data_IF_101222012377
#
_entry.id   IF_101222012377
#
_cell.length_a   1.000
_cell.length_b   1.000
_cell.length_c   1.000
_cell.angle_alpha   90.00
_cell.angle_beta   90.00
_cell.angle_gamma   90.00
#
_symmetry.space_group_name_H-M   'P 1'
#
loop_
_entity.id
_entity.type
_entity.pdbx_description
1 polymer ?
#
# COMPACT_ATOMS: atom_id res chain seq x y z
N UNK A 1 -12.36 -9.79 -15.82
CA UNK A 1 -12.13 -9.85 -14.72
C UNK A 1 -11.81 -8.53 -13.88
N UNK A 2 -12.96 -7.73 -13.49
CA UNK A 2 -11.76 -6.62 -13.38
C UNK A 2 -10.71 -6.73 -12.29
N UNK A 3 -9.65 -5.66 -12.39
CA UNK A 3 -8.20 -5.74 -11.50
C UNK A 3 -8.98 -4.71 -10.40
N UNK A 4 -8.60 -4.91 -9.10
CA UNK A 4 -8.64 -3.87 -8.11
C UNK A 4 -7.58 -3.58 -7.32
N UNK A 5 -6.72 -2.55 -7.61
CA UNK A 5 -5.29 -2.31 -7.09
C UNK A 5 -5.41 -1.16 -6.05
N UNK A 6 -5.27 -2.09 -5.02
CA UNK A 6 -4.92 -1.01 -3.92
C UNK A 6 -3.56 -0.48 -3.77
N UNK A 7 -3.18 0.95 -3.29
CA UNK A 7 -1.84 1.60 -2.79
C UNK A 7 -1.95 1.74 -1.55
N UNK A 8 -1.05 1.75 -1.20
CA UNK A 8 -0.71 2.20 0.18
C UNK A 8 0.87 2.89 0.31
N UNK A 9 1.29 3.66 1.46
CA UNK A 9 2.62 4.40 1.16
C UNK A 9 3.02 4.64 2.58
N UNK A 10 3.94 3.53 3.10
CA UNK A 10 4.66 3.70 4.05
C UNK A 10 5.15 4.72 4.55
N UNK A 11 5.24 5.83 4.11
CA UNK A 11 6.07 6.69 5.13
C UNK A 11 5.02 7.72 5.58
N UNK A 12 3.08 7.62 4.90
CA UNK A 12 2.52 8.36 5.85
C UNK A 12 2.47 7.65 7.10
N UNK A 13 1.83 6.28 7.12
CA UNK A 13 2.16 6.07 8.41
C UNK A 13 3.20 6.23 9.24
N UNK A 14 4.25 6.48 9.00
CA UNK A 14 5.93 6.34 9.99
C UNK A 14 5.93 7.92 10.23
N UNK A 15 5.54 8.70 9.48
CA UNK A 15 5.19 10.23 9.88
C UNK A 15 4.50 10.81 10.85
N UNK A 16 3.27 10.24 10.41
CA UNK A 16 1.92 10.07 11.58
C UNK A 16 2.49 9.58 12.86
N UNK A 17 2.80 8.56 13.32
CA UNK A 17 3.26 7.66 14.31
C UNK A 17 4.45 8.19 14.96
N UNK A 18 5.56 8.90 14.10
CA UNK A 18 6.56 9.78 14.35
C UNK A 18 6.20 11.08 15.17
N UNK A 19 5.18 11.92 14.78
CA UNK A 19 4.56 12.72 15.56
C UNK A 19 3.79 12.47 16.87
N UNK A 20 3.76 11.11 17.22
CA UNK A 20 3.26 10.78 18.52
C UNK A 20 4.71 10.87 19.35
N UNK A 21 5.66 10.47 19.35
CA UNK A 21 6.90 10.47 19.85
C UNK A 21 6.30 9.32 20.62
N UNK A 22 6.44 8.19 20.44
CA UNK A 22 5.94 6.70 20.78
C UNK A 22 7.28 6.07 21.62
N UNK A 23 7.31 5.14 22.44
CA UNK A 23 8.21 4.09 23.06
C UNK A 23 8.21 2.81 21.03
N UNK A 24 9.22 2.48 20.97
CA UNK A 24 9.36 1.58 19.70
C UNK A 24 8.76 0.58 19.92
N UNK A 25 8.54 -0.22 21.12
CA UNK A 25 7.27 -1.41 21.19
C UNK A 25 5.79 -0.84 20.56
N UNK A 26 5.36 0.58 21.70
CA UNK A 26 4.75 0.94 21.45
C UNK A 26 4.33 1.26 19.82
N UNK A 27 4.80 1.50 19.08
CA UNK A 27 4.87 1.94 17.36
C UNK A 27 4.83 0.41 16.84
N UNK A 28 5.43 -0.82 17.31
CA UNK A 28 5.35 -1.72 16.97
C UNK A 28 4.04 -2.55 17.07
N UNK A 29 3.34 -2.23 18.13
CA UNK A 29 1.58 -2.74 18.36
C UNK A 29 0.64 -1.87 17.68
N UNK A 30 0.56 -1.12 17.48
CA UNK A 30 0.10 0.14 16.59
C UNK A 30 0.23 -0.10 15.49
N UNK A 31 1.03 -0.74 14.61
CA UNK A 31 1.19 -1.20 13.21
C UNK A 31 0.54 -2.47 13.42
N UNK A 32 0.93 -3.32 14.06
CA UNK A 32 -0.18 -4.60 14.34
C UNK A 32 -1.10 -4.43 14.16
N UNK A 33 -1.64 -3.90 15.16
CA UNK A 33 -3.24 -3.43 15.09
C UNK A 33 -4.25 -2.55 14.04
N UNK A 34 -3.41 -1.79 13.26
CA UNK A 34 -3.72 -1.23 12.20
C UNK A 34 -4.27 -2.14 11.06
N UNK A 35 -2.91 -2.71 11.13
CA UNK A 35 -2.86 -3.97 10.00
C UNK A 35 -4.44 -4.83 9.94
N UNK A 36 -4.68 -5.34 11.52
CA UNK A 36 -5.64 -6.02 11.34
C UNK A 36 -7.07 -4.96 11.53
N UNK A 37 -7.64 -3.87 10.63
CA UNK A 37 -8.22 -3.00 10.77
C UNK A 37 -9.12 -3.02 11.87
N UNK A 38 -8.78 -3.35 12.94
CA UNK A 38 -9.98 -3.12 14.00
C UNK A 38 -9.51 -1.81 14.91
N UNK A 39 -10.56 -0.61 14.28
CA UNK A 39 -10.49 0.73 14.88
C UNK A 39 -10.82 0.28 16.67
N UNK A 40 -11.47 -0.50 16.96
CA UNK A 40 -11.84 -0.83 18.77
C UNK A 40 -10.33 -1.28 19.34
N UNK A 41 -9.76 -1.87 18.63
CA UNK A 41 -8.48 -2.35 19.32
C UNK A 41 -7.67 -1.44 19.42
N UNK A 42 -7.55 -0.38 18.48
CA UNK A 42 -6.64 1.00 18.15
C UNK A 42 -7.03 1.61 19.44
N UNK A 43 -8.19 2.25 19.17
CA UNK A 43 -9.37 3.03 20.30
C UNK A 43 -8.77 2.60 21.59
N UNK A 44 -8.40 1.14 21.81
CA UNK A 44 -8.50 0.62 23.29
C UNK A 44 -6.74 0.75 23.99
N UNK A 45 -6.30 0.32 23.06
CA UNK A 45 -4.52 0.19 22.83
C UNK A 45 -3.87 2.21 23.00
N UNK A 46 -4.74 2.84 22.32
CA UNK A 46 -3.99 4.29 21.95
C UNK A 46 -4.52 5.20 23.33
N UNK A 47 -5.33 4.80 23.88
CA UNK A 47 -6.23 5.14 25.53
C UNK A 47 -5.05 4.84 27.10
N UNK A 48 -4.17 3.90 26.41
CA UNK A 48 -3.23 3.41 27.73
C UNK A 48 -2.19 4.22 27.68
N UNK A 49 -1.79 5.27 25.93
CA UNK A 49 -0.50 6.15 25.64
C UNK A 49 -1.15 7.60 26.56
N UNK A 50 0.09 7.90 26.51
CA UNK A 50 0.07 9.85 26.64
C UNK A 50 0.76 10.24 25.41
N UNK A 51 -0.81 10.62 25.01
CA UNK A 51 -0.50 11.23 23.25
C UNK A 51 -1.78 12.16 23.11
N UNK A 52 -1.46 12.91 22.52
CA UNK A 52 -2.46 14.30 22.27
C UNK A 52 -3.47 13.72 21.78
N UNK A 53 -4.63 14.46 22.12
CA UNK A 53 -6.00 13.71 21.73
C UNK A 53 -6.81 13.96 20.41
N UNK A 54 -5.85 15.12 19.89
CA UNK A 54 -6.22 14.82 18.69
C UNK A 54 -6.02 14.20 17.69
N UNK A 55 -4.07 13.74 17.77
CA UNK A 55 -3.35 13.12 16.96
C UNK A 55 -4.13 11.56 17.46
N UNK A 56 -4.44 11.39 19.04
CA UNK A 56 -4.87 9.69 19.35
C UNK A 56 -5.92 9.65 18.41
N UNK A 57 -7.08 10.42 18.03
CA UNK A 57 -8.39 10.37 17.46
C UNK A 57 -8.02 10.05 15.90
N UNK A 58 -7.27 11.12 15.38
CA UNK A 58 -6.42 10.52 14.02
C UNK A 58 -5.90 9.24 13.83
N UNK A 59 -5.04 8.89 14.65
CA UNK A 59 -4.84 7.47 14.83
C UNK A 59 -5.51 6.34 14.73
N UNK A 60 -6.80 6.23 15.59
CA UNK A 60 -7.94 5.46 15.20
C UNK A 60 -8.84 5.73 14.48
N UNK A 61 -8.71 7.01 13.73
CA UNK A 61 -9.91 6.83 12.44
C UNK A 61 -8.38 6.48 11.36
N UNK A 62 -7.24 6.01 11.41
CA UNK A 62 -6.09 5.58 10.15
C UNK A 62 -7.30 4.58 9.36
N UNK A 63 -7.52 3.47 10.34
CA UNK A 63 -8.53 2.49 9.64
C UNK A 63 -9.38 2.34 8.93
N UNK A 64 -9.76 3.36 8.65
CA UNK A 64 -11.04 4.07 8.04
C UNK A 64 -10.52 4.94 6.87
N UNK A 65 -9.45 5.08 6.62
CA UNK A 65 -8.83 5.84 5.49
C UNK A 65 -8.22 4.75 4.19
N UNK A 66 -9.79 5.04 3.52
CA UNK A 66 -9.15 3.95 2.64
C UNK A 66 -10.62 3.68 1.52
N UNK A 67 -10.35 3.97 0.20
CA UNK A 67 -11.53 3.21 -1.00
C UNK A 67 -10.93 4.46 -2.17
N UNK A 68 -12.21 5.15 -2.65
CA UNK A 68 -11.54 5.89 -3.92
C UNK A 68 -10.80 6.86 -3.88
N UNK A 69 -9.68 7.07 -5.04
CA UNK A 69 -8.61 8.22 -4.92
C UNK A 69 -9.45 9.67 -5.11
N UNK A 70 -10.23 10.12 -5.37
CA UNK A 70 -11.12 10.93 -5.60
C UNK A 70 -11.09 11.70 -3.97
N UNK A 71 -11.22 10.74 -2.92
CA UNK A 71 -11.56 11.41 -1.29
C UNK A 71 -10.25 11.22 -0.70
N UNK A 72 -9.32 10.85 -1.45
CA UNK A 72 -7.92 10.54 -0.77
C UNK A 72 -7.56 11.98 -0.10
N UNK A 73 -7.82 12.91 -0.60
CA UNK A 73 -7.35 14.48 -0.11
C UNK A 73 -8.25 14.88 1.09
N UNK A 74 -9.48 14.14 0.60
CA UNK A 74 -10.54 14.78 1.99
C UNK A 74 -9.99 14.36 3.26
N UNK A 75 -10.07 13.22 2.64
CA UNK A 75 -9.85 11.50 3.90
C UNK A 75 -7.91 11.98 5.38
N UNK A 76 -6.97 12.56 4.11
CA UNK A 76 -5.63 12.88 4.37
C UNK A 76 -5.96 14.30 4.80
N UNK A 77 -6.79 14.89 5.16
CA UNK A 77 -6.65 16.48 5.60
C UNK A 77 -5.66 16.50 6.92
N UNK A 78 -6.34 15.63 7.74
CA UNK A 78 -6.31 15.50 9.66
C UNK A 78 -4.66 14.93 9.57
N UNK A 79 -4.44 14.22 8.94
CA UNK A 79 -3.17 13.49 9.23
C UNK A 79 -2.37 14.62 8.93
N UNK A 80 -2.36 15.78 7.53
CA UNK A 80 -1.66 16.34 7.13
C UNK A 80 -1.09 17.25 7.86
N UNK A 81 -1.98 17.68 8.99
CA UNK A 81 -1.84 18.86 9.87
C UNK A 81 -0.64 18.50 11.07
N UNK A 82 -0.69 16.89 11.18
CA UNK A 82 0.70 16.33 12.03
C UNK A 82 2.11 16.76 11.34
N UNK A 83 2.17 16.23 10.51
CA UNK A 83 3.19 16.52 9.59
C UNK A 83 2.90 16.44 8.29
N UNK A 84 3.18 17.74 7.78
CA UNK A 84 2.98 18.93 6.25
C UNK A 84 4.03 17.72 5.32
N UNK A 85 4.89 17.08 5.66
CA UNK A 85 5.44 15.74 4.83
C UNK A 85 5.00 14.56 3.81
N UNK A 86 4.25 14.21 4.79
CA UNK A 86 2.64 13.66 4.56
C UNK A 86 1.71 13.98 3.22
N UNK A 87 1.82 15.20 2.66
CA UNK A 87 1.01 15.60 1.68
C UNK A 87 2.51 15.29 0.30
N UNK A 88 3.36 15.48 0.32
CA UNK A 88 4.08 14.64 -0.79
C UNK A 88 4.14 13.39 -0.92
N UNK A 89 3.64 12.22 0.00
CA UNK A 89 3.84 11.22 -0.09
C UNK A 89 2.20 10.99 -1.29
N UNK A 90 1.18 11.75 -0.59
CA UNK A 90 -0.12 11.52 -1.14
C UNK A 90 -0.08 12.35 -2.81
N UNK A 91 0.45 13.37 -3.03
CA UNK A 91 1.36 13.93 -4.42
C UNK A 91 1.69 12.66 -5.15
N UNK A 92 2.49 11.98 -4.49
CA UNK A 92 3.32 10.89 -5.30
C UNK A 92 2.21 9.96 -5.57
N UNK A 93 2.00 9.46 -4.36
CA UNK A 93 0.19 8.40 -4.78
C UNK A 93 -0.71 9.06 -6.26
N UNK A 94 -0.86 10.25 -5.99
CA UNK A 94 -1.25 10.61 -6.76
C UNK A 94 -0.97 10.51 -8.38
N UNK A 95 0.26 11.15 -8.38
CA UNK A 95 1.08 10.97 -9.75
C UNK A 95 0.97 9.79 -10.05
N UNK A 96 1.57 8.72 -9.73
CA UNK A 96 1.63 7.06 -10.04
C UNK A 96 0.59 7.18 -10.25
N UNK A 97 -1.10 7.01 -9.62
CA UNK A 97 -2.21 6.69 -10.32
C UNK A 97 -2.50 7.36 -11.65
N UNK A 98 -1.91 8.99 -11.90
CA UNK A 98 -2.33 9.76 -13.34
C UNK A 98 -0.96 8.92 -14.37
N UNK A 99 0.10 8.43 -14.09
CA UNK A 99 0.76 7.59 -15.23
C UNK A 99 0.33 6.55 -15.33
N UNK A 100 -0.62 5.71 -14.31
CA UNK A 100 -1.23 4.63 -14.81
C UNK A 100 -2.51 4.68 -15.92
N UNK A 101 -2.39 4.29 -16.94
CA UNK A 101 -3.22 4.84 -17.96
C UNK A 101 -4.90 3.56 -17.86
N UNK A 102 -5.99 4.21 -17.67
CA UNK A 102 -6.51 3.26 -17.42
C UNK A 102 -7.57 2.63 -18.67
N UNK A 103 -6.84 3.40 -19.90
CA UNK A 103 -7.94 3.12 -20.65
C UNK A 103 -7.17 2.03 -21.26
N UNK A 104 -6.03 1.54 -21.06
CA UNK A 104 -6.07 0.06 -21.47
C UNK A 104 -5.82 -1.16 -20.77
N UNK A 105 -6.42 -1.18 -19.62
CA UNK A 105 -6.36 -1.49 -18.50
C UNK A 105 -7.52 -1.92 -17.41
N UNK A 106 -8.48 -3.21 -17.09
CA UNK A 106 -9.27 -2.86 -16.67
C UNK A 106 -9.37 -3.22 -15.27
N UNK A 107 -8.43 -1.65 -14.86
CA UNK A 107 -7.97 -1.70 -13.69
C UNK A 107 -8.69 -0.74 -13.17
N UNK A 108 -9.55 -0.99 -11.79
CA UNK A 108 -9.90 0.23 -10.50
C UNK A 108 -8.41 0.23 -9.27
N UNK A 109 -8.10 1.83 -9.49
CA UNK A 109 -7.23 1.76 -8.41
C UNK A 109 -7.99 2.46 -7.02
N UNK A 110 -7.36 2.36 -6.20
CA UNK A 110 -7.80 2.41 -4.57
C UNK A 110 -6.64 3.09 -3.71
N UNK A 111 -6.86 3.59 -2.72
CA UNK A 111 -5.97 3.95 -1.52
C UNK A 111 -6.28 3.16 -0.55
N UNK A 112 -5.77 2.59 0.44
CA UNK A 112 -5.37 2.20 1.75
C UNK A 112 -4.54 2.44 2.51
N UNK A 113 -4.15 3.40 3.30
CA UNK A 113 -3.24 3.70 4.25
C UNK A 113 -2.78 2.93 5.07
N UNK A 114 -4.01 1.51 5.53
CA UNK A 114 -3.69 0.74 6.24
C UNK A 114 -2.54 -0.73 5.69
N UNK A 115 -2.48 -0.28 4.11
CA UNK A 115 -1.62 -0.99 3.74
C UNK A 115 0.06 -0.79 4.37
N UNK A 116 0.33 -1.80 4.80
CA UNK A 116 1.55 -1.86 5.76
C UNK A 116 2.40 -2.91 5.60
N UNK A 117 3.49 -2.42 5.37
CA UNK A 117 4.64 -4.18 4.67
C UNK A 117 4.58 -4.76 5.89
N UNK A 118 4.87 -6.09 5.54
CA UNK A 118 5.09 -7.37 6.27
C UNK A 118 6.64 -7.12 7.18
N UNK A 119 7.22 -6.63 6.09
CA UNK A 119 9.05 -6.46 5.88
C UNK A 119 9.64 -5.00 6.40
N UNK A 120 10.49 -4.97 7.75
CA UNK A 120 10.49 -3.51 7.79
C UNK A 120 11.87 -2.48 6.70
N UNK A 121 12.42 -3.21 6.30
CA UNK A 121 12.74 -2.75 4.34
C UNK A 121 12.08 -2.26 3.64
N UNK A 122 11.14 -2.47 3.57
CA UNK A 122 10.05 -1.81 2.85
C UNK A 122 9.77 -0.56 2.77
N UNK A 123 9.75 0.73 2.27
CA UNK A 123 9.70 1.89 2.23
C UNK A 123 9.23 2.46 0.81
N UNK A 124 7.56 3.66 1.19
CA UNK A 124 7.47 4.17 0.34
C UNK A 124 5.87 3.63 -0.31
N UNK A 125 6.03 3.52 -1.38
CA UNK A 125 4.90 2.71 -1.98
C UNK A 125 4.20 1.42 -1.97
N UNK A 126 3.74 0.92 -1.17
CA UNK A 126 2.76 -0.56 -1.41
C UNK A 126 1.52 -0.62 -2.41
N UNK A 127 1.37 -1.50 -2.80
CA UNK A 127 0.82 -2.04 -3.89
C UNK A 127 0.31 -3.58 -3.99
N UNK A 128 -1.00 -3.80 -3.61
CA UNK A 128 -1.61 -5.11 -3.69
C UNK A 128 -2.80 -5.12 -4.67
N UNK A 129 -2.88 -6.28 -5.72
CA UNK A 129 -3.76 -6.53 -6.57
C UNK A 129 -4.94 -7.88 -6.05
N UNK A 130 -5.99 -7.02 -6.17
CA UNK A 130 -7.30 -8.25 -6.24
C UNK A 130 -8.05 -8.64 -7.68
N UNK A 131 -8.59 -9.71 -7.85
CA UNK A 131 -9.63 -9.84 -9.11
C UNK A 131 -10.95 -10.07 -8.05
N UNK A 132 -11.92 -8.93 -9.22
CA UNK A 132 -13.08 -8.99 -9.11
C UNK A 132 -14.04 -9.81 -8.37
N UNK A 133 -14.67 -9.65 -6.85
CA UNK A 133 -15.15 -10.72 -5.99
C UNK A 133 -14.88 -11.44 -5.74
N UNK A 134 -12.99 -11.96 -5.56
CA UNK A 134 -12.04 -12.52 -5.00
C UNK A 134 -11.34 -11.91 -4.20
N UNK A 135 -11.38 -12.07 -2.85
CA UNK A 135 -10.29 -11.63 -1.66
C UNK A 135 -9.05 -12.18 -1.28
N UNK A 136 -8.46 -13.10 -2.49
CA UNK A 136 -7.51 -13.52 -2.56
C UNK A 136 -6.53 -12.44 -3.15
N UNK A 137 -5.36 -11.88 -2.29
CA UNK A 137 -4.45 -11.06 -3.33
C UNK A 137 -3.64 -12.06 -3.81
N UNK A 138 -3.66 -11.41 -4.89
CA UNK A 138 -3.09 -11.95 -6.37
C UNK A 138 -1.46 -11.42 -6.93
N UNK A 139 -1.27 -10.79 -5.98
CA UNK A 139 -0.18 -9.60 -6.30
C UNK A 139 0.21 -8.71 -5.38
N UNK A 140 1.20 -8.64 -4.86
CA UNK A 140 1.82 -7.98 -4.33
C UNK A 140 3.53 -6.93 -4.11
N UNK A 141 3.93 -5.82 -4.28
CA UNK A 141 4.97 -5.09 -4.36
C UNK A 141 5.13 -3.55 -3.76
N UNK A 142 6.30 -3.21 -4.26
CA UNK A 142 6.35 -2.22 -3.41
C UNK A 142 8.14 -1.15 -3.84
N UNK A 143 8.10 -0.43 -3.03
CA UNK A 143 9.15 0.02 -3.12
C UNK A 143 10.33 -0.49 -1.64
N UNK A 144 11.20 -0.77 -2.20
CA UNK A 144 12.07 -1.15 -0.91
C UNK A 144 13.38 -1.03 -1.10
N UNK A 145 14.65 -0.88 0.16
CA UNK A 145 15.52 -0.60 0.48
C UNK A 145 16.30 -1.76 0.89
N UNK A 146 17.37 -1.75 -0.28
CA UNK A 146 18.56 -3.24 0.14
C UNK A 146 19.70 -3.05 1.50
N UNK A 147 19.52 -1.69 1.50
CA UNK A 147 20.52 -1.24 2.53
C UNK A 147 20.17 -0.03 3.22
N UNK A 148 20.95 0.21 4.65
CA UNK A 148 20.23 1.52 5.24
C UNK A 148 20.77 3.05 4.12
N UNK A 149 21.46 2.90 3.24
CA UNK A 149 21.68 4.26 3.11
C UNK A 149 21.81 4.42 1.44
N UNK A 150 21.58 3.23 0.29
CA UNK A 150 21.20 4.09 -1.03
C UNK A 150 20.75 3.26 -2.19
N UNK A 151 20.56 2.04 -1.83
CA UNK A 151 20.18 1.29 -2.89
C UNK A 151 18.56 1.05 -2.57
N UNK A 152 17.61 2.03 -3.17
CA UNK A 152 16.13 1.20 -3.43
C UNK A 152 15.42 0.43 -4.64
N UNK A 153 15.37 -0.39 -4.73
CA UNK A 153 14.14 -1.07 -5.63
C UNK A 153 12.70 -0.78 -5.62
N UNK A 154 11.83 -1.57 -7.04
CA UNK A 154 10.64 -1.83 -6.71
C UNK A 154 10.95 -3.11 -7.48
N UNK A 155 9.68 -3.94 -6.90
CA UNK A 155 9.39 -5.08 -7.51
C UNK A 155 7.81 -5.40 -7.23
N UNK A 156 7.78 -7.30 -7.46
CA UNK A 156 6.37 -7.19 -6.80
C UNK A 156 6.33 -8.85 -6.88
N UNK A 157 5.60 -9.57 -6.12
CA UNK A 157 5.20 -10.96 -6.67
C UNK A 157 3.70 -11.36 -6.78
N UNK A 158 3.57 -12.16 -7.70
CA UNK A 158 2.58 -12.59 -8.38
C UNK A 158 2.24 -14.20 -7.91
N UNK A 159 1.00 -14.29 -7.33
CA UNK A 159 0.42 -15.85 -7.30
C UNK A 159 -0.01 -16.58 -8.74
N UNK A 160 1.05 -17.15 -9.25
CA UNK A 160 0.72 -17.89 -10.77
C UNK A 160 0.16 -18.86 -10.58
N UNK A 161 -0.05 -19.52 -9.16
CA UNK A 161 -0.36 -21.03 -9.46
C UNK A 161 -2.27 -20.62 -9.27
N UNK A 162 -2.77 -19.28 -8.68
CA UNK A 162 -3.90 -18.35 -8.42
C UNK A 162 -4.38 -18.48 -9.48
N UNK A 163 -3.64 -17.60 -10.55
CA UNK A 163 -4.20 -17.13 -11.92
C UNK A 163 -4.57 -18.22 -12.94
N UNK A 164 -3.37 -19.28 -12.77
CA UNK A 164 -3.71 -19.92 -13.57
C UNK A 164 -4.57 -21.09 -12.91
N UNK A 165 -5.01 -21.06 -11.92
CA UNK A 165 -6.26 -22.36 -11.29
C UNK A 165 -7.57 -21.51 -11.56
N UNK A 166 -7.69 -20.15 -11.70
CA UNK A 166 -8.90 -19.28 -11.75
C UNK A 166 -9.18 -18.77 -13.24
N UNK A 167 -8.11 -18.92 -14.10
CA UNK A 167 -8.46 -18.33 -15.52
C UNK A 167 -9.09 -19.81 -15.88
N UNK A 168 -10.38 -19.20 -16.43
CA UNK A 168 -11.43 -19.79 -17.53
C UNK A 168 -10.36 -20.07 -18.90
N UNK A 169 -10.19 -21.32 -19.29
CA UNK A 169 -9.98 -21.35 -20.65
C UNK A 169 -8.93 -19.88 -21.32
N UNK A 170 -7.67 -20.30 -21.68
CA UNK A 170 -6.86 -19.49 -22.56
C UNK A 170 -7.36 -20.01 -23.64
N UNK A 171 -8.02 -20.10 -24.52
CA UNK A 171 -8.04 -19.83 -26.24
C UNK A 171 -6.31 -19.29 -26.48
N UNK A 172 -5.10 -20.14 -26.32
CA UNK A 172 -3.56 -20.00 -26.74
C UNK A 172 -3.81 -20.10 -28.44
N UNK A 173 -4.57 -18.86 -29.13
CA UNK A 173 -4.42 -18.94 -30.42
C UNK A 173 -2.76 -19.02 -29.98
N UNK A 174 -2.13 -20.16 -31.19
CA UNK A 174 -0.69 -20.61 -31.50
C UNK A 174 -0.35 -19.21 -32.44
N UNK A 175 0.11 -18.27 -31.67
CA UNK A 175 0.89 -17.03 -32.52
C UNK A 175 2.43 -17.92 -32.13
N UNK A 176 3.13 -18.72 -33.07
CA UNK A 176 4.67 -18.54 -32.57
C UNK A 176 5.44 -17.65 -32.75
N UNK A 177 5.62 -17.33 -31.18
CA UNK A 177 6.46 -15.73 -30.93
C UNK A 177 7.88 -16.92 -31.01
N UNK A 178 8.53 -16.25 -31.84
CA UNK A 178 9.91 -16.18 -31.59
C UNK A 178 10.79 -15.65 -30.62
N UNK A 179 10.83 -16.69 -29.57
CA UNK A 179 12.22 -16.08 -28.31
C UNK A 179 13.52 -15.96 -29.29
N UNK A 180 13.26 -14.56 -29.12
CA UNK A 180 15.17 -13.85 -29.25
C UNK A 180 15.66 -13.41 -27.67
N UNK A 181 16.61 -14.65 -27.54
CA UNK A 181 17.60 -14.60 -26.61
C UNK A 181 18.83 -13.67 -26.92
N UNK A 182 19.32 -12.42 -26.57
CA UNK A 182 19.83 -11.56 -26.34
C UNK A 182 21.25 -11.98 -25.64
N UNK A 183 21.96 -12.79 -25.84
CA UNK A 183 23.09 -13.21 -25.16
C UNK A 183 23.86 -11.94 -24.89
N UNK A 184 23.61 -10.77 -23.81
CA UNK A 184 24.82 -9.98 -23.03
C UNK A 184 26.15 -10.58 -22.66
N UNK A 185 27.41 -11.14 -24.22
CA UNK A 185 28.12 -11.06 -23.91
C UNK A 185 28.78 -9.34 -24.11
N UNK A 186 29.27 -8.84 -23.56
CA UNK A 186 30.43 -7.99 -23.40
C UNK A 186 30.70 -7.29 -22.34
#
# INVERSE_FOLDING_TARGET
KKIYLDLGHVGIFKKLINSANLKKDDEKNIKEIIKSKSSSEIKKYMNTLDVDNDLRDCICDFPKMHGSLKNILKDSKNIVSFDPLIKDDIKYMLDLCNFINPEHLDVEIKYDFCELPGFDYENGILMSAYIENDSHEVAIGGKYNFDKDSLSGIGFSVDVRYLIKNQSEINISNKSGKWIFEDSNE
#
